data_IF_101728609745
#
_entry.id   IF_101728609745
#
_cell.length_a   1.000
_cell.length_b   1.000
_cell.length_c   1.000
_cell.angle_alpha   90.00
_cell.angle_beta   90.00
_cell.angle_gamma   90.00
#
_symmetry.space_group_name_H-M   'P 1'
#
loop_
_entity.id
_entity.type
_entity.pdbx_description
1 polymer ?
#
# COMPACT_ATOMS: atom_id res chain seq x y z
N UNK A 1 -17.14 1.16 17.46
CA UNK A 1 -16.10 0.80 17.05
C UNK A 1 -15.64 1.88 16.16
N UNK A 2 -14.48 2.05 16.41
CA UNK A 2 -13.64 3.03 16.24
C UNK A 2 -12.76 2.75 14.68
N UNK A 3 -12.42 3.53 13.24
CA UNK A 3 -12.46 3.22 12.32
C UNK A 3 -11.05 3.98 12.31
N UNK A 4 -9.58 3.34 11.73
CA UNK A 4 -8.59 4.07 11.38
C UNK A 4 -8.68 4.43 10.07
N UNK A 5 -7.75 5.43 9.22
CA UNK A 5 -7.39 5.60 7.93
C UNK A 5 -6.02 5.17 8.10
N UNK A 6 -5.59 4.65 7.09
CA UNK A 6 -4.11 4.58 6.69
C UNK A 6 -3.42 4.66 5.30
N UNK A 7 -2.72 5.56 5.32
CA UNK A 7 -2.27 6.31 4.01
C UNK A 7 -0.93 6.05 3.62
N UNK A 8 -0.86 5.16 2.62
CA UNK A 8 0.68 4.21 2.51
C UNK A 8 1.08 5.12 1.37
N UNK A 9 2.32 5.25 0.74
CA UNK A 9 2.87 6.27 -0.54
C UNK A 9 3.92 5.03 -0.59
N UNK A 10 3.99 4.61 -2.11
CA UNK A 10 4.85 3.51 -2.38
C UNK A 10 5.90 4.71 -4.14
N UNK A 11 6.78 4.69 -4.25
CA UNK A 11 7.48 5.10 -5.16
C UNK A 11 8.14 3.53 -5.66
N UNK A 12 7.36 3.15 -6.72
CA UNK A 12 7.93 2.30 -7.43
C UNK A 12 8.99 2.51 -9.14
N UNK A 13 10.17 1.77 -8.73
CA UNK A 13 10.50 1.51 -10.60
C UNK A 13 10.23 2.52 -11.70
N UNK A 14 10.26 3.33 -12.35
CA UNK A 14 9.55 3.29 -13.36
C UNK A 14 9.34 2.26 -14.24
N UNK A 15 10.46 1.06 -14.61
CA UNK A 15 10.14 -0.16 -15.61
C UNK A 15 8.78 -0.91 -14.62
N UNK A 16 8.53 -0.81 -13.31
CA UNK A 16 7.41 -1.55 -12.97
C UNK A 16 6.32 -0.63 -12.09
N UNK A 17 6.43 0.16 -12.67
CA UNK A 17 4.95 1.05 -12.09
C UNK A 17 3.67 0.81 -12.44
N UNK A 18 3.75 0.49 -13.60
CA UNK A 18 2.45 -0.11 -14.26
C UNK A 18 2.03 -1.87 -13.04
N UNK A 19 2.48 -2.75 -13.55
CA UNK A 19 2.74 -3.83 -12.82
C UNK A 19 2.00 -3.36 -10.80
N UNK A 20 3.20 -2.73 -10.14
CA UNK A 20 2.96 -2.29 -9.21
C UNK A 20 1.59 -2.01 -8.92
N UNK A 21 1.19 -1.18 -9.79
CA UNK A 21 0.02 -0.42 -9.77
C UNK A 21 -1.07 -1.19 -9.47
N UNK A 22 -1.37 -2.21 -10.47
CA UNK A 22 -2.11 -2.95 -10.83
C UNK A 22 -2.07 -3.94 -9.34
N UNK A 23 -1.18 -4.63 -9.03
CA UNK A 23 -0.99 -5.28 -7.97
C UNK A 23 -1.50 -4.76 -6.59
N UNK A 24 -1.42 -3.46 -6.44
CA UNK A 24 -1.88 -2.62 -5.33
C UNK A 24 -3.75 -2.54 -5.75
N UNK A 25 -4.09 -2.59 -7.06
CA UNK A 25 -5.28 -2.54 -7.13
C UNK A 25 -6.13 -3.66 -6.50
N UNK A 26 -5.50 -4.96 -8.11
CA UNK A 26 -6.04 -6.09 -7.24
C UNK A 26 -5.81 -7.11 -5.48
N UNK A 27 -4.94 -6.46 -5.19
CA UNK A 27 -4.51 -6.96 -3.55
C UNK A 27 -6.03 -5.93 -2.91
N UNK A 28 -6.67 -4.97 -3.73
CA UNK A 28 -7.94 -4.09 -2.95
C UNK A 28 -9.11 -4.47 -2.83
N UNK A 29 -9.23 -5.89 -4.13
CA UNK A 29 -10.09 -6.11 -4.52
C UNK A 29 -10.58 -7.81 -3.23
N UNK A 30 -10.01 -7.93 -2.57
CA UNK A 30 -10.53 -9.24 -1.42
C UNK A 30 -11.40 -8.33 -0.63
N UNK A 31 -10.87 -6.66 -0.29
CA UNK A 31 -11.25 -6.01 0.82
C UNK A 31 -12.90 -5.81 0.44
N UNK A 32 -13.19 -5.08 1.95
CA UNK A 32 -14.73 -4.49 2.06
C UNK A 32 -14.50 -3.56 1.07
N UNK A 33 -16.17 -3.37 0.48
CA UNK A 33 -16.29 -2.17 -0.42
C UNK A 33 -16.30 -0.93 0.16
N UNK A 34 -15.52 0.17 -0.22
CA UNK A 34 -15.24 1.77 -0.01
C UNK A 34 -14.15 1.22 1.40
N UNK A 35 -13.31 0.44 1.07
CA UNK A 35 -12.22 0.71 2.66
C UNK A 35 -11.15 0.77 1.57
N UNK A 36 -10.95 0.60 0.35
CA UNK A 36 -10.10 0.39 0.09
C UNK A 36 -10.13 1.52 -1.46
N UNK A 37 -8.99 2.13 -1.33
CA UNK A 37 -8.73 3.61 -2.89
C UNK A 37 -7.30 3.43 -3.34
N UNK A 38 -6.98 3.34 -4.45
CA UNK A 38 -5.64 3.38 -4.97
C UNK A 38 -5.70 5.16 -5.76
N UNK A 39 -4.55 5.62 -6.00
CA UNK A 39 -4.49 6.87 -6.22
C UNK A 39 -3.57 6.94 -7.15
N UNK A 40 -2.89 7.43 -8.16
CA UNK A 40 -1.67 7.45 -8.89
C UNK A 40 -1.62 9.32 -8.42
N UNK A 41 -0.23 9.78 -8.36
CA UNK A 41 0.49 11.02 -8.11
C UNK A 41 1.93 10.49 -9.13
N UNK A 42 2.06 12.06 -10.09
CA UNK A 42 3.39 11.83 -10.88
C UNK A 42 3.78 9.91 -10.67
N UNK A 43 4.88 10.10 -9.86
CA UNK A 43 5.52 8.71 -9.82
C UNK A 43 5.29 7.82 -8.39
N UNK A 44 4.44 7.84 -8.16
CA UNK A 44 3.78 7.81 -6.63
C UNK A 44 2.45 6.78 -6.78
N UNK A 45 2.63 5.72 -6.24
CA UNK A 45 1.43 5.03 -5.75
C UNK A 45 0.54 5.48 -4.40
N UNK A 46 -0.17 5.60 -4.51
CA UNK A 46 -0.82 6.04 -2.63
C UNK A 46 -1.97 4.86 -2.61
N UNK A 47 -2.07 4.10 -1.68
CA UNK A 47 -2.87 3.02 -1.16
C UNK A 47 -3.59 4.02 -0.03
N UNK A 48 -4.89 3.96 0.12
CA UNK A 48 -5.79 3.92 1.01
C UNK A 48 -6.49 3.46 1.76
N UNK A 49 -6.54 2.56 3.05
CA UNK A 49 -6.88 1.75 3.72
C UNK A 49 -7.89 1.98 4.85
N UNK A 50 -9.07 1.86 5.14
CA UNK A 50 -10.06 2.01 5.79
C UNK A 50 -9.76 0.90 6.51
N UNK A 51 -9.91 0.63 7.87
CA UNK A 51 -9.84 -0.42 9.16
C UNK A 51 -10.02 -0.36 10.27
N UNK A 52 -10.93 -1.15 11.20
CA UNK A 52 -10.97 -1.21 12.60
C UNK A 52 -9.92 -0.83 13.35
N UNK A 53 -9.78 0.30 14.59
CA UNK A 53 -8.93 0.62 15.20
C UNK A 53 -8.28 -0.79 15.87
N UNK A 54 -8.90 -2.01 16.32
CA UNK A 54 -8.29 -3.09 17.05
C UNK A 54 -7.61 -3.98 16.39
N UNK A 55 -6.61 -4.64 17.11
CA UNK A 55 -5.26 -5.23 15.91
C UNK A 55 -4.61 -4.44 14.29
N UNK A 56 -4.97 -2.72 14.78
CA UNK A 56 -4.69 -2.26 13.44
C UNK A 56 -3.23 -2.09 13.06
N UNK A 57 -2.30 -2.64 14.27
CA UNK A 57 -0.68 -2.03 13.89
C UNK A 57 -0.42 -3.32 13.71
N UNK A 58 -1.00 -4.61 13.85
CA UNK A 58 -0.67 -5.67 13.34
C UNK A 58 -1.27 -6.30 12.37
N UNK A 59 -2.21 -5.54 11.98
CA UNK A 59 -2.67 -5.98 10.13
C UNK A 59 -2.45 -4.68 9.25
N UNK A 60 -2.02 -3.69 9.64
CA UNK A 60 -0.76 -3.24 9.11
C UNK A 60 0.87 -3.44 9.07
N UNK A 61 0.83 -4.05 9.77
CA UNK A 61 3.00 -5.17 9.95
C UNK A 61 2.23 -6.55 8.71
N UNK A 62 1.14 -7.27 9.08
CA UNK A 62 0.96 -8.56 8.57
C UNK A 62 0.35 -8.16 6.70
N UNK A 63 -0.29 -7.55 6.81
CA UNK A 63 -1.26 -7.27 5.35
C UNK A 63 -0.06 -6.25 4.35
N UNK A 64 0.63 -5.63 5.14
CA UNK A 64 1.57 -4.35 4.41
C UNK A 64 2.79 -4.92 4.16
N UNK A 65 3.74 -5.50 5.39
CA UNK A 65 4.85 -5.97 5.31
C UNK A 65 4.98 -7.06 4.46
N UNK A 66 4.85 -8.22 5.13
CA UNK A 66 4.55 -9.63 4.35
C UNK A 66 4.06 -9.30 2.20
N UNK A 67 3.15 -8.92 2.28
CA UNK A 67 3.05 -8.42 0.49
C UNK A 67 4.27 -7.36 0.35
N UNK A 68 4.10 -6.56 0.97
CA UNK A 68 5.62 -5.08 0.61
C UNK A 68 6.96 -6.16 0.01
N UNK A 69 7.13 -7.25 1.03
CA UNK A 69 8.62 -8.16 1.01
C UNK A 69 8.99 -8.79 0.01
N UNK A 70 7.55 -9.18 -0.99
CA UNK A 70 7.97 -9.72 -2.38
C UNK A 70 8.23 -8.66 -3.35
N UNK A 71 7.38 -7.42 -3.08
CA UNK A 71 7.59 -6.46 -4.01
C UNK A 71 8.54 -5.34 -3.91
N UNK A 72 9.09 -5.40 -2.70
CA UNK A 72 10.43 -4.74 -2.34
C UNK A 72 11.06 -4.29 -3.33
N UNK A 73 11.29 -5.38 -4.16
CA UNK A 73 12.55 -5.05 -5.40
C UNK A 73 12.20 -3.85 -7.05
N UNK A 74 10.41 -4.11 -6.73
CA UNK A 74 10.23 -3.14 -7.67
C UNK A 74 9.65 -1.77 -7.10
N UNK A 75 10.37 -1.43 -5.95
CA UNK A 75 10.27 -0.19 -5.09
C UNK A 75 11.29 0.39 -5.39
N UNK A 76 11.53 2.03 -5.36
CA UNK A 76 12.89 2.30 -5.02
C UNK A 76 13.12 2.81 -3.47
N UNK A 77 14.06 2.31 -3.31
CA UNK A 77 14.47 2.89 -2.02
C UNK A 77 14.24 4.05 -1.73
N UNK A 78 13.84 3.79 -0.38
CA UNK A 78 14.04 5.78 0.17
C UNK A 78 15.48 6.01 1.00
N UNK A 79 16.09 6.35 0.46
CA UNK A 79 17.15 7.00 1.07
C UNK A 79 16.59 8.17 1.96
N UNK A 80 16.19 7.39 3.32
CA UNK A 80 16.25 8.45 4.44
C UNK A 80 17.40 9.78 4.08
N UNK A 81 17.64 10.74 3.84
CA UNK A 81 18.20 11.97 4.50
C UNK A 81 19.13 11.47 5.43
N UNK A 82 20.38 11.68 5.09
CA UNK A 82 21.61 11.02 6.44
C UNK A 82 21.52 11.99 7.09
#
# INVERSE_FOLDING_TARGET
>A
MSKKLSIIRFKPKPEHYDDFLQDVIENGKEREPGTHFVMKKDDEVIAIVIRDSEGFEQSAQDGVVNWLDERRPMLQEFEAPR
#
